data_IF_644188403254
#
_entry.id   IF_644188403254
#
_cell.length_a   1.000
_cell.length_b   1.000
_cell.length_c   1.000
_cell.angle_alpha   90.00
_cell.angle_beta   90.00
_cell.angle_gamma   90.00
#
_symmetry.space_group_name_H-M   'P 1'
#
loop_
_entity.id
_entity.type
_entity.pdbx_description
1 polymer ?
#
# COMPACT_ATOMS: atom_id res chain seq x y z
N UNK A 1 13.15 4.78 14.32
CA UNK A 1 14.10 4.92 13.37
C UNK A 1 15.71 5.24 14.05
N UNK A 2 15.81 6.25 14.97
CA UNK A 2 16.90 6.29 15.76
C UNK A 2 17.18 5.48 16.18
N UNK A 3 16.61 4.31 17.07
CA UNK A 3 17.27 3.19 17.47
C UNK A 3 17.94 2.41 16.78
N UNK A 4 16.87 1.74 15.75
CA UNK A 4 17.64 0.86 14.28
C UNK A 4 18.98 1.53 14.33
N UNK A 5 19.22 2.52 13.89
CA UNK A 5 20.59 3.12 13.45
C UNK A 5 21.82 3.31 14.35
N UNK A 6 21.70 3.55 15.47
CA UNK A 6 22.57 3.62 16.79
C UNK A 6 22.89 1.79 16.85
N UNK A 7 21.83 1.19 16.72
CA UNK A 7 22.12 -0.38 17.06
C UNK A 7 23.39 -1.42 15.81
N UNK A 8 22.78 -0.29 14.48
CA UNK A 8 23.75 -0.53 13.54
C UNK A 8 24.61 -0.11 13.52
N UNK A 9 25.03 1.33 13.99
CA UNK A 9 26.31 1.90 14.29
C UNK A 9 27.31 1.21 15.47
N UNK A 10 26.77 0.60 16.35
CA UNK A 10 27.45 -0.25 16.87
C UNK A 10 27.90 -1.51 16.64
N UNK A 11 26.74 -2.48 15.92
CA UNK A 11 27.05 -3.32 15.03
C UNK A 11 28.50 -3.79 13.67
N UNK A 12 28.38 -2.34 13.01
CA UNK A 12 29.59 -1.64 12.20
C UNK A 12 30.68 -1.60 12.41
N UNK A 13 30.98 -0.82 14.17
CA UNK A 13 31.98 -0.30 14.36
C UNK A 13 32.90 -1.61 14.68
N UNK A 14 31.95 -2.92 15.26
CA UNK A 14 33.26 -4.50 14.93
C UNK A 14 33.90 -4.36 16.47
N UNK A 15 33.51 -3.56 17.56
CA UNK A 15 34.32 -3.86 18.79
C UNK A 15 33.50 -4.44 19.78
N UNK A 16 32.09 -4.89 19.25
CA UNK A 16 31.31 -6.01 20.07
C UNK A 16 31.95 -7.01 19.97
N UNK A 17 32.19 -8.22 21.96
CA UNK A 17 32.31 -9.03 21.67
C UNK A 17 31.34 -10.17 21.12
N UNK A 18 31.54 -11.50 20.56
CA UNK A 18 30.73 -12.19 19.94
C UNK A 18 29.24 -12.38 20.36
N UNK A 19 29.06 -12.48 21.39
CA UNK A 19 27.70 -12.87 22.38
C UNK A 19 27.11 -11.10 22.28
N UNK A 20 27.89 -10.07 22.33
CA UNK A 20 27.07 -9.08 22.54
C UNK A 20 26.11 -8.64 20.75
N UNK A 21 27.39 -8.72 19.74
CA UNK A 21 26.70 -8.83 18.55
C UNK A 21 25.84 -9.25 18.00
N UNK A 22 25.86 -10.70 18.59
CA UNK A 22 24.37 -11.52 18.16
C UNK A 22 23.34 -10.89 19.12
N UNK A 23 23.04 -10.46 20.25
CA UNK A 23 22.30 -9.48 20.96
C UNK A 23 21.45 -8.74 20.32
N UNK A 24 22.55 -7.93 20.11
CA UNK A 24 22.51 -6.76 18.91
C UNK A 24 21.64 -6.74 17.30
N UNK A 25 22.48 -7.93 16.92
CA UNK A 25 21.62 -8.56 15.54
C UNK A 25 20.16 -8.62 15.96
N UNK A 26 19.88 -9.81 16.58
CA UNK A 26 18.32 -9.86 17.49
C UNK A 26 17.69 -8.53 17.61
N UNK A 27 18.31 -7.74 18.13
CA UNK A 27 17.28 -5.92 18.41
C UNK A 27 17.03 -5.85 17.14
N UNK A 28 18.00 -5.91 16.37
CA UNK A 28 18.18 -4.87 15.12
C UNK A 28 17.13 -5.77 14.14
N UNK A 29 17.27 -7.15 13.98
CA UNK A 29 15.58 -7.44 13.54
C UNK A 29 14.33 -7.25 13.86
N UNK A 30 14.02 -7.19 15.29
CA UNK A 30 12.94 -6.90 15.81
C UNK A 30 12.59 -5.32 15.38
N UNK A 31 13.82 -4.40 15.31
CA UNK A 31 13.23 -3.04 14.86
C UNK A 31 13.41 -3.22 13.23
N UNK A 32 13.91 -3.69 12.42
CA UNK A 32 13.34 -3.53 11.45
C UNK A 32 11.93 -4.15 10.80
N UNK A 33 11.17 -4.83 11.11
CA UNK A 33 9.87 -5.67 11.53
C UNK A 33 9.27 -4.29 11.61
N UNK A 34 9.18 -4.31 12.94
CA UNK A 34 8.40 -2.84 13.49
C UNK A 34 8.42 -2.17 12.22
N UNK A 35 9.81 -1.23 12.04
CA UNK A 35 9.48 -0.05 11.05
C UNK A 35 8.66 -0.03 9.73
N UNK A 36 8.98 -1.89 9.06
CA UNK A 36 8.17 -2.49 7.89
C UNK A 36 6.80 -2.30 8.46
N UNK A 37 6.46 -2.85 9.49
CA UNK A 37 5.03 -2.51 10.18
C UNK A 37 4.38 -1.47 10.01
N UNK A 38 5.21 -0.59 10.06
CA UNK A 38 4.28 1.06 10.33
C UNK A 38 4.36 1.38 8.71
N UNK A 39 5.40 0.90 7.81
CA UNK A 39 5.80 1.95 6.61
C UNK A 39 4.31 0.97 5.75
N UNK A 40 3.75 -0.44 6.38
CA UNK A 40 3.05 -0.99 5.48
C UNK A 40 1.56 -0.15 5.89
N UNK A 41 1.54 0.18 7.24
CA UNK A 41 0.18 0.98 7.82
C UNK A 41 0.22 2.22 7.55
N UNK A 42 1.23 2.79 6.91
CA UNK A 42 0.73 4.22 6.64
C UNK A 42 0.67 4.09 5.17
N UNK A 43 0.99 2.99 4.33
CA UNK A 43 0.66 3.41 2.92
C UNK A 43 -0.62 2.57 2.68
N UNK A 44 -1.10 1.62 3.18
CA UNK A 44 -2.40 1.36 3.71
C UNK A 44 -3.81 2.83 3.57
N UNK A 45 -3.31 3.44 4.71
CA UNK A 45 -3.88 4.79 4.85
C UNK A 45 -3.60 5.61 3.92
N UNK A 46 -2.84 5.73 3.24
CA UNK A 46 -2.75 6.91 1.99
C UNK A 46 -3.56 6.21 0.91
N UNK A 47 -3.53 5.01 0.71
CA UNK A 47 -4.35 4.24 -0.04
C UNK A 47 -6.01 4.15 0.28
N UNK A 48 -6.24 4.26 1.28
CA UNK A 48 -7.90 4.30 1.71
C UNK A 48 -8.19 6.08 1.91
N UNK A 49 -7.22 6.87 1.95
CA UNK A 49 -7.57 8.29 1.65
C UNK A 49 -7.62 8.52 0.22
N UNK A 50 -6.72 7.76 -0.75
CA UNK A 50 -7.33 8.18 -2.21
C UNK A 50 -8.06 7.71 -3.22
N UNK A 51 -8.55 7.20 -1.98
CA UNK A 51 -10.28 5.40 -2.55
C UNK A 51 -11.15 6.67 -1.92
N UNK A 52 -11.41 7.08 -1.24
CA UNK A 52 -12.06 8.28 -0.75
C UNK A 52 -12.41 9.25 -1.45
N UNK A 53 -11.05 9.70 -1.64
CA UNK A 53 -11.26 11.05 -2.63
C UNK A 53 -11.96 10.65 -4.06
N UNK A 54 -12.20 9.44 -4.33
CA UNK A 54 -12.30 8.94 -5.65
C UNK A 54 -13.63 8.18 -5.58
N UNK A 55 -14.55 9.46 -4.71
CA UNK A 55 -15.75 8.84 -4.66
C UNK A 55 -16.77 8.99 -6.85
N UNK A 56 -17.15 8.21 -7.37
CA UNK A 56 -17.86 8.00 -8.70
C UNK A 56 -18.29 9.45 -9.14
N UNK A 57 -18.45 9.84 -9.60
CA UNK A 57 -18.83 10.69 -10.04
C UNK A 57 -20.12 10.03 -11.09
N UNK A 58 -21.28 10.17 -10.32
CA UNK A 58 -22.82 10.50 -10.37
C UNK A 58 -22.91 9.29 -11.87
N UNK A 59 -23.89 8.23 -11.46
CA UNK A 59 -24.19 7.30 -12.05
C UNK A 59 -25.25 8.13 -12.36
N UNK A 60 -25.60 8.99 -13.21
CA UNK A 60 -26.94 9.73 -13.96
C UNK A 60 -26.88 10.64 -15.14
N UNK A 61 -27.20 9.01 -15.58
CA UNK A 61 -28.03 9.74 -16.80
C UNK A 61 -29.16 8.43 -17.34
N UNK A 62 -30.77 8.76 -16.85
CA UNK A 62 -31.60 7.64 -16.43
C UNK A 62 -31.89 7.28 -18.19
N UNK A 63 -32.31 5.97 -18.34
CA UNK A 63 -32.53 5.27 -19.13
C UNK A 63 -34.26 5.13 -19.98
N UNK A 64 -34.91 4.65 -20.42
CA UNK A 64 -34.54 4.36 -21.64
C UNK A 64 -35.71 4.56 -22.72
N UNK A 65 -35.77 4.49 -24.23
CA UNK A 65 -36.92 4.93 -24.62
C UNK A 65 -36.94 3.50 -25.78
N UNK A 66 -37.65 2.67 -26.15
CA UNK A 66 -37.80 1.98 -27.23
C UNK A 66 -39.00 2.35 -28.04
N UNK A 67 -38.65 2.73 -29.48
CA UNK A 67 -39.21 3.43 -30.91
C UNK A 67 -39.32 2.26 -31.94
N UNK A 68 -39.89 0.77 -31.47
CA UNK A 68 -40.27 0.03 -32.65
C UNK A 68 -40.57 0.35 -34.29
N UNK A 69 -40.40 -0.21 -35.08
CA UNK A 69 -41.22 -0.61 -36.25
C UNK A 69 -40.82 0.11 -37.71
N UNK A 70 -40.69 0.23 -38.64
CA UNK A 70 -40.55 -1.56 -39.13
C UNK A 70 -41.04 -0.92 -40.89
N UNK A 71 -40.32 -1.29 -41.55
CA UNK A 71 -41.09 -1.59 -43.32
C UNK A 71 -39.35 -2.19 -44.09
N UNK A 72 -39.51 -3.50 -44.96
CA UNK A 72 -39.34 -3.71 -45.67
C UNK A 72 -39.19 -2.94 -46.82
N UNK A 73 -38.75 -3.41 -47.95
CA UNK A 73 -38.76 -5.08 -48.94
C UNK A 73 -37.32 -4.60 -49.78
N UNK A 74 -36.55 -5.88 -49.90
CA UNK A 74 -37.31 -7.05 -51.03
C UNK A 74 -36.43 -6.41 -52.58
N UNK A 75 -35.44 -6.96 -53.26
CA UNK A 75 -35.25 -7.15 -54.70
C UNK A 75 -34.06 -7.02 -54.97
N UNK A 76 -33.74 -8.09 -55.70
CA UNK A 76 -32.89 -8.25 -57.07
C UNK A 76 -31.53 -8.47 -56.66
#
# INVERSE_FOLDING_TARGET
>A
MQSLEETIKKLESGDLPLSESIEQYKTSMQLVQYCRKQLNQAELEIEQLMDARTEPEQASESAPDEQKAGSAEEGA
#
